data_IF_280430717293
#
_entry.id   IF_280430717293
#
_cell.length_a   1.000
_cell.length_b   1.000
_cell.length_c   1.000
_cell.angle_alpha   90.00
_cell.angle_beta   90.00
_cell.angle_gamma   90.00
#
_symmetry.space_group_name_H-M   'P 1'
#
loop_
_entity.id
_entity.type
_entity.pdbx_description
1 polymer ?
#
# COMPACT_ATOMS: atom_id res chain seq x y z
N UNK A 1 -8.47 3.40 2.88
CA UNK A 1 -9.72 4.00 2.97
C UNK A 1 -10.07 5.59 3.49
N UNK A 2 -11.30 5.57 3.60
CA UNK A 2 -11.96 6.92 4.69
C UNK A 2 -11.75 6.45 6.47
N UNK A 3 -11.52 5.61 6.36
CA UNK A 3 -10.97 5.00 7.81
C UNK A 3 -10.04 4.72 8.43
N UNK A 4 -9.15 5.20 7.25
CA UNK A 4 -7.70 5.10 7.50
C UNK A 4 -7.09 6.69 8.03
N UNK A 5 -6.17 6.54 9.26
CA UNK A 5 -5.69 8.00 9.71
C UNK A 5 -4.70 8.40 9.32
N UNK A 6 -4.08 8.12 7.62
CA UNK A 6 -3.45 8.95 7.19
C UNK A 6 -4.18 9.77 6.26
N UNK A 7 -5.40 9.81 6.07
CA UNK A 7 -5.64 10.57 5.54
C UNK A 7 -6.11 11.74 6.51
N UNK A 8 -6.34 11.80 7.83
CA UNK A 8 -6.35 12.55 9.07
C UNK A 8 -4.96 13.40 8.93
N UNK A 9 -3.91 13.08 9.00
CA UNK A 9 -2.86 13.70 8.98
C UNK A 9 -2.24 14.54 7.95
N UNK A 10 -2.25 13.84 6.35
CA UNK A 10 -2.26 14.57 5.33
C UNK A 10 -3.09 15.46 4.81
N UNK A 11 -4.71 15.83 4.71
CA UNK A 11 -5.18 16.54 4.58
C UNK A 11 -6.56 16.91 5.83
N UNK A 12 -5.62 17.62 6.47
CA UNK A 12 -6.96 18.54 7.70
C UNK A 12 -8.29 18.77 7.07
N UNK A 13 -7.85 20.03 6.11
CA UNK A 13 -9.31 20.34 5.68
C UNK A 13 -10.18 19.43 5.06
N UNK A 14 -9.67 18.69 4.42
CA UNK A 14 -11.06 17.53 4.21
C UNK A 14 -11.27 16.82 4.92
N UNK A 15 -10.29 16.45 6.23
CA UNK A 15 -11.05 15.44 7.80
C UNK A 15 -11.60 16.49 7.70
N UNK A 16 -11.94 18.06 8.17
CA UNK A 16 -13.02 18.74 8.87
C UNK A 16 -14.27 18.15 7.94
N UNK A 17 -14.13 18.79 6.73
CA UNK A 17 -15.42 18.34 5.70
C UNK A 17 -15.74 17.06 6.35
N UNK A 18 -15.32 16.21 6.08
CA UNK A 18 -15.61 14.77 6.09
C UNK A 18 -16.30 14.76 7.55
N UNK A 19 -15.78 14.99 8.51
CA UNK A 19 -16.26 15.26 9.87
C UNK A 19 -17.49 16.12 10.14
N UNK A 20 -17.94 17.18 9.46
CA UNK A 20 -19.60 17.75 9.62
C UNK A 20 -19.74 16.83 8.56
N UNK A 21 -20.32 16.32 7.60
CA UNK A 21 -21.03 15.15 7.00
C UNK A 21 -21.37 13.73 8.38
N UNK A 22 -19.96 13.34 8.60
CA UNK A 22 -19.85 12.09 9.93
C UNK A 22 -21.07 11.72 10.31
N UNK A 23 -21.54 12.50 11.51
CA UNK A 23 -22.58 12.22 12.27
C UNK A 23 -23.91 12.09 11.76
N UNK A 24 -24.25 12.87 10.34
CA UNK A 24 -25.34 12.91 9.58
C UNK A 24 -25.76 11.73 8.54
N UNK A 25 -24.99 10.74 7.78
CA UNK A 25 -24.31 9.92 6.98
C UNK A 25 -23.97 9.21 7.48
N UNK A 26 -22.23 8.91 7.41
CA UNK A 26 -21.92 8.03 7.62
C UNK A 26 -21.79 7.24 8.81
N UNK A 27 -21.93 8.22 9.88
CA UNK A 27 -22.07 7.24 11.16
C UNK A 27 -23.38 6.31 11.17
N UNK A 28 -24.37 7.08 10.79
CA UNK A 28 -25.65 5.99 10.65
C UNK A 28 -25.17 4.90 9.80
N UNK A 29 -25.10 4.83 8.83
CA UNK A 29 -24.49 3.50 8.10
C UNK A 29 -23.80 2.71 8.41
N UNK A 30 -22.86 3.15 9.01
CA UNK A 30 -21.68 2.31 9.64
C UNK A 30 -22.71 1.59 11.11
N UNK A 31 -23.47 2.22 12.02
CA UNK A 31 -23.89 1.63 13.12
C UNK A 31 -24.95 0.65 12.59
N UNK A 32 -26.20 1.36 11.82
CA UNK A 32 -27.09 0.15 11.25
C UNK A 32 -26.82 -0.68 10.20
N UNK A 33 -25.60 -1.11 9.66
CA UNK A 33 -25.07 -2.23 9.23
C UNK A 33 -25.61 -3.73 9.56
N UNK A 34 -25.77 -4.66 9.09
CA UNK A 34 -25.68 -5.77 9.69
C UNK A 34 -24.20 -6.48 9.81
N UNK A 35 -23.39 -6.08 9.38
CA UNK A 35 -21.83 -6.25 9.70
C UNK A 35 -21.40 -4.91 8.68
N UNK A 36 -19.81 -4.78 9.09
CA UNK A 36 -18.60 -4.12 8.33
C UNK A 36 -17.69 -5.04 7.98
N UNK A 37 -17.19 -5.15 6.65
CA UNK A 37 -16.53 -6.18 6.37
C UNK A 37 -15.02 -5.41 6.05
N UNK A 38 -14.31 -6.03 6.80
CA UNK A 38 -12.41 -5.76 6.63
C UNK A 38 -11.68 -6.57 6.29
N UNK A 39 -10.70 -6.57 5.15
CA UNK A 39 -9.70 -7.12 4.50
C UNK A 39 -8.87 -7.50 5.25
N UNK A 40 -8.64 -7.52 6.41
CA UNK A 40 -7.30 -7.67 7.19
C UNK A 40 -7.85 -6.81 8.90
N UNK A 41 -6.94 -7.55 9.47
CA UNK A 41 -7.15 -7.12 11.12
C UNK A 41 -6.94 -5.99 11.19
N UNK A 42 -5.71 -5.77 10.92
CA UNK A 42 -5.10 -4.03 10.61
C UNK A 42 -5.98 -2.82 10.76
N UNK A 43 -6.13 -3.52 8.96
CA UNK A 43 -7.48 -2.67 8.45
C UNK A 43 -8.37 -2.04 10.12
N UNK A 44 -8.92 -2.88 10.11
CA UNK A 44 -9.93 -3.39 11.29
C UNK A 44 -9.54 -2.29 12.27
N UNK A 45 -8.24 -2.26 12.78
CA UNK A 45 -7.61 -1.52 14.12
C UNK A 45 -7.45 -0.10 13.92
N UNK A 46 -7.44 0.10 12.55
CA UNK A 46 -6.55 1.13 12.09
C UNK A 46 -8.32 1.94 11.82
N UNK A 47 -9.17 1.16 11.88
CA UNK A 47 -10.66 2.16 11.76
C UNK A 47 -11.38 2.58 12.95
N UNK A 48 -10.87 1.73 13.88
CA UNK A 48 -11.40 2.35 15.32
C UNK A 48 -10.64 3.53 15.68
N UNK A 49 -9.97 3.67 15.54
CA UNK A 49 -8.80 4.90 15.56
C UNK A 49 -8.88 6.41 14.72
N UNK A 50 -10.22 6.14 13.76
CA UNK A 50 -9.85 7.04 12.38
C UNK A 50 -10.93 8.36 13.28
N UNK A 51 -12.12 7.95 13.60
CA UNK A 51 -12.98 8.58 13.44
C UNK A 51 -13.91 8.32 15.17
N UNK A 52 -14.16 9.77 15.82
CA UNK A 52 -15.19 9.97 16.94
C UNK A 52 -16.39 9.61 16.90
N UNK A 53 -16.78 8.27 18.02
CA UNK A 53 -18.15 7.91 17.86
C UNK A 53 -17.88 6.36 16.67
N UNK A 54 -16.90 5.89 16.75
CA UNK A 54 -16.70 4.52 15.92
C UNK A 54 -17.76 3.22 16.62
N UNK A 55 -18.64 2.88 15.96
CA UNK A 55 -19.65 2.23 16.19
C UNK A 55 -20.39 1.34 15.40
N UNK A 56 -19.61 -0.25 14.74
CA UNK A 56 -20.01 -0.96 14.10
C UNK A 56 -20.37 -2.69 14.32
N UNK A 57 -20.55 -3.33 13.80
CA UNK A 57 -20.29 -4.73 13.59
C UNK A 57 -19.27 -5.30 12.76
N UNK A 58 -17.79 -5.68 13.48
CA UNK A 58 -17.15 -5.57 12.58
C UNK A 58 -17.22 -7.42 12.20
N UNK A 59 -16.33 -7.48 10.91
CA UNK A 59 -16.56 -9.13 10.34
C UNK A 59 -14.85 -8.70 9.62
N UNK A 60 -13.85 -9.42 9.74
CA UNK A 60 -12.91 -9.66 8.69
C UNK A 60 -12.73 -11.11 7.77
N UNK A 61 -13.08 -10.24 6.66
CA UNK A 61 -13.12 -10.92 5.62
C UNK A 61 -11.77 -10.93 4.56
N UNK A 62 -10.84 -11.75 4.77
CA UNK A 62 -9.65 -11.65 3.71
C UNK A 62 -10.04 -11.94 2.35
N UNK A 63 -9.31 -10.73 1.45
CA UNK A 63 -9.89 -11.10 0.14
C UNK A 63 -8.86 -12.39 -0.43
N UNK A 64 -9.49 -13.40 -0.73
CA UNK A 64 -9.01 -14.34 -2.08
C UNK A 64 -8.32 -13.46 -3.29
N UNK A 65 -7.21 -14.67 -3.37
CA UNK A 65 -6.76 -14.02 -4.33
C UNK A 65 -6.73 -15.72 -5.65
N UNK A 66 -6.34 -14.87 -6.95
CA UNK A 66 -6.27 -15.92 -7.66
C UNK A 66 -4.98 -16.04 -8.26
N UNK A 67 -4.66 -17.43 -8.18
CA UNK A 67 -3.58 -18.19 -9.07
C UNK A 67 -2.96 -17.19 -10.69
N UNK A 68 -2.35 -16.31 -11.03
CA UNK A 68 -2.17 -16.33 -12.57
C UNK A 68 -1.87 -17.23 -12.78
N UNK A 69 -1.67 -17.26 -14.41
CA UNK A 69 -1.34 -17.92 -15.51
C UNK A 69 0.13 -17.93 -15.37
N UNK A 70 0.85 -18.46 -14.96
CA UNK A 70 2.21 -18.39 -14.37
C UNK A 70 2.82 -19.37 -15.44
N UNK A 71 3.63 -18.66 -16.69
CA UNK A 71 4.55 -19.37 -17.52
C UNK A 71 5.77 -20.28 -16.69
N UNK A 72 6.03 -21.37 -16.65
CA UNK A 72 7.26 -22.18 -16.60
C UNK A 72 8.59 -20.95 -16.79
N UNK A 73 8.17 -20.97 -17.81
CA UNK A 73 9.87 -19.57 -18.43
C UNK A 73 10.02 -18.32 -17.98
N UNK A 74 8.90 -17.68 -17.02
CA UNK A 74 8.76 -16.70 -16.84
C UNK A 74 9.61 -15.39 -16.28
N UNK A 75 10.67 -16.74 -15.32
CA UNK A 75 12.27 -15.99 -14.79
C UNK A 75 13.21 -16.31 -16.06
N UNK A 76 13.13 -16.95 -16.70
CA UNK A 76 14.47 -17.10 -17.73
C UNK A 76 14.11 -15.87 -18.82
N UNK A 77 12.78 -15.84 -19.55
CA UNK A 77 12.46 -14.88 -19.82
C UNK A 77 12.37 -13.49 -19.63
N UNK A 78 12.55 -13.61 -18.21
CA UNK A 78 12.50 -11.77 -17.18
C UNK A 78 14.03 -11.70 -17.50
N UNK A 79 14.81 -12.59 -17.00
CA UNK A 79 16.40 -12.71 -16.86
C UNK A 79 16.81 -12.20 -18.35
N UNK A 80 16.52 -12.84 -19.37
CA UNK A 80 17.07 -12.68 -20.42
C UNK A 80 16.70 -11.17 -20.71
N UNK A 81 15.56 -10.56 -20.69
CA UNK A 81 15.69 -9.15 -20.70
C UNK A 81 16.30 -8.20 -20.16
N UNK A 82 16.38 -8.59 -18.66
CA UNK A 82 17.57 -7.78 -17.82
C UNK A 82 18.18 -8.35 -17.33
N UNK A 83 19.74 -8.48 -18.62
CA UNK A 83 21.02 -9.58 -17.96
C UNK A 83 21.67 -8.87 -16.67
N UNK A 84 22.03 -7.76 -16.48
CA UNK A 84 22.46 -7.27 -15.41
C UNK A 84 21.66 -7.60 -13.70
N UNK A 85 21.04 -8.22 -14.49
CA UNK A 85 20.07 -8.84 -12.82
C UNK A 85 20.44 -10.41 -12.43
N UNK A 86 20.69 -10.92 -13.37
CA UNK A 86 21.67 -12.77 -13.71
C UNK A 86 22.68 -12.50 -12.44
N UNK A 87 22.59 -13.38 -11.38
CA UNK A 87 23.25 -14.06 -10.72
C UNK A 87 23.34 -12.87 -8.95
N UNK A 88 22.05 -12.22 -9.43
CA UNK A 88 22.39 -11.12 -8.46
C UNK A 88 20.87 -11.58 -7.28
N UNK A 89 21.19 -10.99 -5.80
CA UNK A 89 19.76 -10.98 -5.28
C UNK A 89 19.05 -10.13 -5.29
N UNK A 90 18.11 -10.48 -5.84
CA UNK A 90 16.95 -9.50 -6.29
C UNK A 90 15.76 -9.43 -4.96
N UNK A 91 15.81 -8.36 -4.32
CA UNK A 91 14.54 -7.50 -3.72
C UNK A 91 13.61 -7.05 -4.99
N UNK A 92 12.06 -7.90 -4.82
CA UNK A 92 11.21 -6.93 -5.48
C UNK A 92 10.03 -6.15 -4.94
N UNK A 93 10.21 -4.94 -4.92
CA UNK A 93 8.72 -4.57 -4.53
C UNK A 93 7.52 -4.23 -5.56
N UNK A 94 6.70 -5.08 -5.42
CA UNK A 94 5.67 -4.84 -6.19
C UNK A 94 4.34 -3.93 -5.78
N UNK A 95 3.98 -2.61 -6.45
CA UNK A 95 2.88 -1.97 -6.05
C UNK A 95 2.90 -0.62 -6.44
N UNK A 96 1.97 0.24 -6.71
CA UNK A 96 2.09 1.65 -7.12
C UNK A 96 3.05 2.25 -6.39
N UNK A 97 3.62 3.11 -7.18
CA UNK A 97 4.23 3.86 -7.22
C UNK A 97 3.46 5.59 -6.74
N UNK A 98 3.96 5.65 -4.96
CA UNK A 98 3.04 6.05 -4.27
C UNK A 98 3.53 6.19 -2.64
N UNK A 99 3.56 7.65 -2.25
CA UNK A 99 4.42 7.79 -0.91
C UNK A 99 3.53 7.16 0.57
N UNK A 100 2.38 6.81 0.15
CA UNK A 100 1.90 5.72 0.95
C UNK A 100 2.09 4.59 0.92
N UNK A 101 3.15 4.02 0.25
CA UNK A 101 3.69 2.32 -0.04
C UNK A 101 4.83 2.64 0.38
N UNK A 102 5.27 3.67 0.89
CA UNK A 102 6.63 3.48 1.78
C UNK A 102 8.23 3.37 0.52
N UNK A 103 7.44 3.55 -0.75
CA UNK A 103 8.76 3.32 -1.70
C UNK A 103 10.30 3.89 -1.11
N UNK A 104 10.44 5.70 -1.17
CA UNK A 104 11.15 5.81 -0.80
C UNK A 104 12.28 5.46 0.63
N UNK A 105 11.19 4.79 1.58
CA UNK A 105 11.52 4.52 2.77
C UNK A 105 12.28 3.64 2.62
N UNK A 106 12.04 2.69 1.91
CA UNK A 106 12.73 1.36 0.75
C UNK A 106 13.74 1.44 0.14
N UNK A 107 13.76 2.75 -0.49
CA UNK A 107 15.02 3.57 -1.25
C UNK A 107 16.17 3.41 0.08
N UNK A 108 15.86 4.36 0.38
CA UNK A 108 16.44 5.19 1.36
C UNK A 108 17.66 4.16 2.79
N UNK A 109 16.53 2.99 3.05
CA UNK A 109 17.16 1.51 3.87
C UNK A 109 17.76 0.44 2.83
N UNK A 110 17.78 0.66 1.35
CA UNK A 110 18.21 -0.36 0.68
C UNK A 110 19.82 0.26 0.21
N UNK A 111 19.53 2.02 0.07
CA UNK A 111 21.03 2.60 0.16
C UNK A 111 21.75 2.32 0.89
N UNK A 112 21.63 2.63 2.35
CA UNK A 112 22.22 2.00 3.92
C UNK A 112 22.87 0.95 4.09
N UNK A 113 22.11 -0.28 3.12
CA UNK A 113 22.56 -1.35 3.30
C UNK A 113 24.28 -1.89 2.47
N UNK A 114 24.83 -2.13 3.72
CA UNK A 114 26.23 -2.50 3.14
C UNK A 114 26.01 -4.13 2.83
N UNK A 115 26.46 -4.63 1.71
CA UNK A 115 26.66 -5.95 1.15
C UNK A 115 28.01 -6.57 0.65
N UNK A 116 28.57 -7.32 0.60
CA UNK A 116 29.48 -7.72 -0.03
C UNK A 116 28.78 -8.50 -0.93
N UNK A 117 27.65 -9.15 -1.02
CA UNK A 117 26.57 -9.55 -1.96
C UNK A 117 26.07 -8.85 -3.19
N UNK A 118 26.30 -8.88 -4.83
CA UNK A 118 25.30 -8.51 -5.50
C UNK A 118 23.62 -8.48 -5.41
N UNK A 119 23.50 -7.10 -4.88
CA UNK A 119 21.86 -7.04 -4.46
C UNK A 119 21.79 -6.16 -5.25
N UNK A 120 20.15 -6.49 -6.30
CA UNK A 120 19.35 -5.80 -6.72
C UNK A 120 18.43 -5.58 -6.03
N UNK A 121 17.73 -3.64 -6.19
CA UNK A 121 16.36 -4.04 -5.97
C UNK A 121 15.40 -3.40 -7.11
N UNK A 122 14.12 -3.92 -7.61
CA UNK A 122 13.49 -3.61 -8.41
C UNK A 122 12.08 -2.63 -8.23
N UNK A 123 11.87 -1.78 -8.53
CA UNK A 123 10.55 -1.09 -8.14
C UNK A 123 9.86 -1.58 -9.43
N UNK A 124 8.31 -2.04 -9.22
CA UNK A 124 7.11 -2.51 -10.26
C UNK A 124 5.78 -1.74 -10.09
N UNK A 125 5.78 -1.25 -10.84
CA UNK A 125 4.20 -0.44 -11.04
C UNK A 125 3.99 0.76 -11.57
N UNK A 126 2.70 0.82 -11.70
CA UNK A 126 2.39 2.11 -11.91
C UNK A 126 2.47 3.15 -11.46
N UNK A 127 3.27 4.31 -12.23
CA UNK A 127 3.28 5.93 -11.48
C UNK A 127 2.21 6.90 -11.96
N UNK A 128 1.31 6.76 -10.87
CA UNK A 128 -0.26 7.39 -10.96
C UNK A 128 -0.12 9.51 -10.37
N UNK A 129 1.28 9.53 -10.08
CA UNK A 129 1.25 10.76 -9.18
C UNK A 129 2.53 11.46 -9.59
N UNK A 130 3.45 10.60 -11.10
CA UNK A 130 4.62 11.55 -11.54
C UNK A 130 6.04 11.56 -10.32
N UNK A 131 5.87 10.70 -9.40
CA UNK A 131 6.76 10.19 -8.19
C UNK A 131 7.58 9.29 -8.76
N UNK A 132 7.90 8.71 -9.83
CA UNK A 132 8.83 8.46 -10.45
C UNK A 132 10.61 9.13 -10.60
N UNK A 133 10.21 9.96 -11.28
CA UNK A 133 11.48 11.24 -11.35
C UNK A 133 11.87 11.79 -9.85
N UNK A 134 11.28 11.64 -8.82
CA UNK A 134 11.95 12.14 -7.66
C UNK A 134 12.58 10.90 -6.85
N UNK A 135 11.71 9.90 -7.31
CA UNK A 135 12.79 8.76 -6.61
C UNK A 135 14.01 8.17 -7.51
N UNK A 136 13.93 9.03 -8.88
CA UNK A 136 15.23 8.32 -9.93
C UNK A 136 16.39 9.74 -9.07
N UNK A 137 15.95 10.84 -8.86
CA UNK A 137 17.30 11.59 -7.74
C UNK A 137 17.65 11.53 -6.94
N UNK A 138 17.48 10.06 -6.03
CA UNK A 138 17.47 8.96 -4.94
C UNK A 138 18.88 8.50 -5.44
N UNK A 139 19.18 8.20 -6.60
CA UNK A 139 19.58 7.45 -7.34
C UNK A 139 20.51 7.56 -8.43
#
# INVERSE_FOLDING_TARGET
GMLDPWFKETFPLKHLKKWLYWPWAEYRVLRNAAAVIFTSEEERSQARKSFWLYRCREKVSPLGVEAPPISSNAKSEFLSRYPQLQNTRIFLFLGRLHPKKGCDMLLEAFAQMRSNDSISLILAGPDQVGWESDLRRQV
#
